data_IF_042665295241
#
_entry.id   IF_042665295241
#
_cell.length_a   1.000
_cell.length_b   1.000
_cell.length_c   1.000
_cell.angle_alpha   90.00
_cell.angle_beta   90.00
_cell.angle_gamma   90.00
#
_symmetry.space_group_name_H-M   'P 1'
#
loop_
_entity.id
_entity.type
_entity.pdbx_description
1 polymer ?
#
# COMPACT_ATOMS: atom_id res chain seq x y z
N UNK A 1 -31.17 20.27 -41.69
CA UNK A 1 -30.47 18.85 -41.98
C UNK A 1 -28.67 19.24 -41.99
N UNK A 2 -28.39 19.23 -40.98
CA UNK A 2 -26.85 19.13 -40.33
C UNK A 2 -27.03 18.18 -39.35
N UNK A 3 -26.34 16.99 -39.79
CA UNK A 3 -26.28 15.59 -39.01
C UNK A 3 -24.72 16.24 -38.09
N UNK A 4 -24.85 16.54 -37.08
CA UNK A 4 -23.87 16.18 -36.22
C UNK A 4 -23.27 15.03 -36.11
N UNK A 5 -21.97 14.72 -36.75
CA UNK A 5 -21.14 13.59 -36.20
C UNK A 5 -20.76 13.84 -34.97
N UNK A 6 -20.91 13.18 -33.97
CA UNK A 6 -20.39 13.22 -32.52
C UNK A 6 -19.04 12.04 -32.77
N UNK A 7 -17.89 12.33 -32.43
CA UNK A 7 -16.81 11.91 -32.78
C UNK A 7 -16.89 10.90 -31.42
N UNK A 8 -17.04 9.68 -31.78
CA UNK A 8 -16.95 8.11 -30.43
C UNK A 8 -15.38 8.90 -29.92
N UNK A 9 -14.97 9.15 -29.02
CA UNK A 9 -14.08 9.02 -28.22
C UNK A 9 -13.98 7.59 -27.67
N UNK A 10 -13.31 7.13 -29.00
CA UNK A 10 -12.05 5.55 -28.58
C UNK A 10 -11.51 6.30 -27.13
N UNK A 11 -12.27 5.49 -25.88
CA UNK A 11 -11.22 4.97 -24.97
C UNK A 11 -10.69 4.41 -24.71
N UNK A 12 -9.53 3.39 -25.67
CA UNK A 12 -9.06 2.08 -25.58
C UNK A 12 -8.29 1.67 -24.17
N UNK A 13 -8.94 1.32 -23.69
CA UNK A 13 -7.86 0.11 -23.00
C UNK A 13 -6.95 0.50 -21.67
N UNK A 14 -6.04 1.54 -21.75
CA UNK A 14 -4.96 1.77 -20.74
C UNK A 14 -6.22 1.82 -19.14
N UNK A 15 -7.29 2.40 -19.28
CA UNK A 15 -7.42 2.82 -17.84
C UNK A 15 -8.05 1.66 -17.38
N UNK A 16 -8.80 0.79 -17.81
CA UNK A 16 -9.57 -0.41 -17.04
C UNK A 16 -8.19 -1.64 -16.62
N UNK A 17 -7.19 -2.12 -17.26
CA UNK A 17 -6.33 -2.56 -16.55
C UNK A 17 -5.79 -1.56 -15.89
N UNK A 18 -5.01 -0.84 -15.25
CA UNK A 18 -4.98 0.04 -14.32
C UNK A 18 -6.02 -0.19 -13.23
N UNK A 19 -7.06 -0.19 -13.01
CA UNK A 19 -7.75 -0.03 -12.32
C UNK A 19 -7.71 -1.38 -11.88
N UNK A 20 -7.91 -2.32 -12.89
CA UNK A 20 -7.96 -3.89 -11.78
C UNK A 20 -6.62 -3.65 -11.73
N UNK A 21 -5.68 -3.19 -11.94
CA UNK A 21 -4.21 -4.07 -11.04
C UNK A 21 -3.95 -3.21 -10.21
N UNK A 22 -4.97 -1.97 -9.69
CA UNK A 22 -4.84 -1.20 -8.27
C UNK A 22 -5.63 -2.29 -7.48
N UNK A 23 -6.86 -2.33 -7.73
CA UNK A 23 -8.09 -3.56 -7.06
C UNK A 23 -7.10 -4.77 -6.69
N UNK A 24 -6.40 -5.30 -7.79
CA UNK A 24 -5.83 -6.11 -7.48
C UNK A 24 -4.59 -6.11 -6.58
N UNK A 25 -3.71 -5.16 -6.51
CA UNK A 25 -2.46 -5.03 -5.30
C UNK A 25 -3.23 -4.31 -4.02
N UNK A 26 -4.41 -3.63 -4.28
CA UNK A 26 -5.01 -3.38 -3.00
C UNK A 26 -5.64 -4.29 -2.01
N UNK A 27 -6.02 -5.24 -2.51
CA UNK A 27 -7.00 -6.43 -2.09
C UNK A 27 -5.36 -7.00 -1.30
N UNK A 28 -4.97 -7.42 -2.03
CA UNK A 28 -3.50 -8.72 -1.56
C UNK A 28 -2.98 -7.89 -0.80
N UNK A 29 -2.92 -6.79 -0.55
CA UNK A 29 -2.33 -5.47 0.56
C UNK A 29 -3.30 -5.89 1.56
N UNK A 30 -4.64 -5.74 1.55
CA UNK A 30 -5.54 -6.01 2.48
C UNK A 30 -5.86 -7.02 3.04
N UNK A 31 -5.46 -8.44 2.35
CA UNK A 31 -5.38 -9.32 2.57
C UNK A 31 -4.04 -9.89 3.39
N UNK A 32 -3.24 -9.71 3.35
CA UNK A 32 -1.96 -9.79 3.68
C UNK A 32 -1.59 -8.74 5.57
N UNK A 33 -2.91 -7.80 5.82
CA UNK A 33 -2.86 -7.55 7.00
C UNK A 33 -3.88 -7.92 7.81
N UNK A 34 -5.05 -8.86 6.82
CA UNK A 34 -5.90 -9.09 7.88
C UNK A 34 -5.42 -10.73 8.37
N UNK A 35 -5.08 -10.56 7.36
CA UNK A 35 -4.53 -12.63 8.09
C UNK A 35 -2.81 -12.44 8.99
N UNK A 36 -2.00 -11.19 7.89
CA UNK A 36 -0.39 -11.23 8.71
C UNK A 36 0.43 -12.62 8.20
N UNK A 37 0.25 -13.23 9.16
CA UNK A 37 1.11 -14.80 8.97
C UNK A 37 0.20 -16.01 9.12
N UNK A 38 -1.12 -15.82 9.60
CA UNK A 38 -1.96 -16.73 9.68
C UNK A 38 -2.29 -17.25 8.08
N UNK A 39 -3.18 -18.87 8.68
CA UNK A 39 -3.62 -19.28 7.46
C UNK A 39 -4.69 -18.40 6.54
N UNK A 40 -4.26 -17.69 4.73
CA UNK A 40 -5.02 -16.84 4.67
C UNK A 40 -6.25 -18.41 3.64
N UNK A 41 -7.50 -17.74 4.10
CA UNK A 41 -8.69 -18.83 3.09
C UNK A 41 -8.24 -19.43 1.82
N UNK A 42 -8.10 -20.23 0.94
CA UNK A 42 -7.85 -20.77 -0.11
C UNK A 42 -8.27 -20.33 -1.32
N UNK A 43 -9.72 -19.90 -1.27
CA UNK A 43 -9.75 -18.54 -2.51
C UNK A 43 -9.36 -17.51 -1.99
N UNK A 44 -9.09 -16.58 -1.60
CA UNK A 44 -8.69 -14.88 -1.13
C UNK A 44 -7.27 -15.25 -1.81
N UNK A 45 -6.42 -15.91 -1.93
CA UNK A 45 -5.15 -15.15 -3.04
C UNK A 45 -4.53 -16.08 -4.43
N UNK A 46 -6.27 -16.69 -4.81
CA UNK A 46 -6.39 -16.55 -6.34
C UNK A 46 -6.73 -15.41 -6.96
N UNK A 47 -6.92 -15.61 -8.08
CA UNK A 47 -7.76 -14.74 -9.20
C UNK A 47 -8.97 -13.64 -8.63
N UNK A 48 -8.57 -12.55 -8.62
CA UNK A 48 -9.65 -11.80 -7.87
C UNK A 48 -10.65 -11.57 -9.17
N UNK A 49 -10.25 -11.69 -9.96
CA UNK A 49 -11.17 -11.30 -11.11
C UNK A 49 -11.21 -12.36 -12.42
N UNK A 50 -12.54 -12.35 -12.83
CA UNK A 50 -12.97 -13.89 -13.86
C UNK A 50 -13.08 -13.06 -15.15
N UNK A 51 -13.36 -13.60 -16.17
CA UNK A 51 -13.70 -13.46 -17.45
C UNK A 51 -14.63 -13.92 -17.76
N UNK A 52 -15.80 -13.20 -18.35
CA UNK A 52 -17.08 -14.09 -18.81
C UNK A 52 -16.53 -14.52 -20.16
N UNK A 53 -17.88 -14.62 -21.22
CA UNK A 53 -17.62 -14.97 -22.39
C UNK A 53 -17.42 -13.84 -23.48
N UNK A 54 -18.10 -12.68 -23.22
CA UNK A 54 -17.84 -11.56 -24.19
C UNK A 54 -16.06 -10.75 -23.79
N UNK A 55 -15.11 -12.03 -23.33
CA UNK A 55 -14.10 -10.95 -22.80
C UNK A 55 -14.36 -10.46 -21.76
N UNK A 56 -15.09 -9.70 -20.78
CA UNK A 56 -15.27 -8.76 -19.58
C UNK A 56 -15.16 -8.92 -18.88
N UNK A 57 -13.93 -8.56 -17.65
CA UNK A 57 -13.80 -9.01 -16.55
C UNK A 57 -14.42 -8.65 -15.44
N UNK A 58 -14.74 -9.30 -14.41
CA UNK A 58 -15.74 -9.44 -13.19
C UNK A 58 -14.77 -9.33 -11.65
N UNK A 59 -15.24 -8.65 -11.11
CA UNK A 59 -14.46 -9.18 -9.52
C UNK A 59 -15.31 -11.05 -9.31
N UNK A 60 -14.42 -11.41 -8.56
CA UNK A 60 -15.39 -12.72 -8.59
C UNK A 60 -16.23 -12.63 -7.03
N UNK A 61 -17.28 -13.22 -7.06
CA UNK A 61 -18.53 -13.37 -6.09
C UNK A 61 -17.86 -13.56 -4.98
N UNK A 62 -16.86 -14.34 -4.74
CA UNK A 62 -16.21 -14.73 -3.24
C UNK A 62 -15.23 -13.58 -2.34
N UNK A 63 -14.79 -12.64 -3.51
CA UNK A 63 -14.17 -11.55 -3.23
C UNK A 63 -15.05 -10.08 -2.87
N UNK A 64 -16.54 -10.19 -3.96
CA UNK A 64 -17.16 -9.15 -3.39
C UNK A 64 -17.80 -9.64 -2.34
N UNK A 65 -18.56 -11.05 -1.71
CA UNK A 65 -19.28 -11.47 -0.39
C UNK A 65 -17.61 -10.67 0.57
N UNK A 66 -17.27 -10.97 0.60
CA UNK A 66 -15.85 -10.74 1.68
C UNK A 66 -15.68 -9.46 1.99
N UNK A 67 -15.41 -8.28 0.68
CA UNK A 67 -15.74 -7.20 0.95
C UNK A 67 -16.80 -6.53 1.30
N UNK A 68 -18.13 -6.90 1.27
CA UNK A 68 -19.12 -6.51 1.31
C UNK A 68 -19.78 -6.84 2.63
N UNK A 69 -19.33 -7.96 3.56
CA UNK A 69 -19.38 -8.30 4.90
C UNK A 69 -18.04 -7.37 5.73
N UNK A 70 -17.51 -6.90 5.01
CA UNK A 70 -16.51 -6.07 6.36
C UNK A 70 -15.39 -6.59 6.93
N UNK A 71 -15.19 -7.70 6.94
CA UNK A 71 -14.31 -8.90 7.74
C UNK A 71 -12.64 -8.64 7.64
N UNK A 72 -12.29 -8.26 5.87
CA UNK A 72 -11.20 -7.73 6.19
C UNK A 72 -10.85 -6.44 6.83
N UNK A 73 -12.00 -5.52 6.17
CA UNK A 73 -11.33 -4.30 6.95
C UNK A 73 -11.35 -4.50 8.74
N UNK A 74 -12.07 -4.94 8.81
CA UNK A 74 -12.34 -5.04 10.19
C UNK A 74 -10.50 -5.83 10.97
N UNK A 75 -10.43 -6.28 10.48
CA UNK A 75 -9.07 -7.64 11.07
C UNK A 75 -7.86 -6.36 10.46
N UNK A 76 -8.12 -5.96 9.71
CA UNK A 76 -7.26 -4.78 8.98
C UNK A 76 -6.59 -3.75 9.74
N UNK A 77 -7.79 -3.04 10.02
CA UNK A 77 -7.55 -1.99 11.38
C UNK A 77 -7.61 -2.47 12.32
N UNK A 78 -7.75 -3.59 13.12
CA UNK A 78 -7.52 -4.38 14.19
C UNK A 78 -5.87 -4.49 14.68
N UNK A 79 -5.53 -4.99 13.26
CA UNK A 79 -4.12 -5.19 13.46
C UNK A 79 -3.30 -3.87 13.25
N UNK A 80 -3.48 -3.22 12.53
CA UNK A 80 -2.95 -2.16 12.54
C UNK A 80 -3.00 -1.10 13.61
N UNK A 81 -4.00 -1.23 14.43
CA UNK A 81 -4.12 -0.28 15.40
C UNK A 81 -4.26 -1.12 16.82
N UNK A 82 -3.50 -2.38 16.87
CA UNK A 82 -3.16 -2.79 17.95
C UNK A 82 -4.31 -3.28 19.10
N UNK A 83 -5.71 -3.67 18.23
CA UNK A 83 -6.41 -3.77 18.89
C UNK A 83 -7.55 -5.07 18.38
N UNK A 84 -6.59 -5.89 18.40
CA UNK A 84 -7.13 -7.53 17.96
C UNK A 84 -7.97 -8.58 18.75
N UNK A 85 -7.89 -7.81 20.44
CA UNK A 85 -8.72 -8.14 21.55
C UNK A 85 -10.12 -7.16 21.56
N UNK A 86 -10.07 -6.46 20.71
CA UNK A 86 -11.60 -5.61 21.22
C UNK A 86 -12.54 -5.73 19.86
N UNK A 87 -13.60 -5.72 20.73
CA UNK A 87 -14.56 -5.67 19.42
C UNK A 87 -14.91 -4.68 18.49
N UNK A 88 -14.41 -4.63 17.45
CA UNK A 88 -14.95 -3.61 15.92
C UNK A 88 -15.45 -4.05 15.06
N UNK A 89 -16.45 -2.92 15.38
CA UNK A 89 -17.59 -2.90 14.21
C UNK A 89 -17.45 -2.39 12.75
N UNK A 90 -17.86 -3.08 11.75
CA UNK A 90 -17.57 -1.69 10.34
C UNK A 90 -17.79 -0.52 10.50
N UNK A 91 -19.37 -0.33 11.20
CA UNK A 91 -19.57 1.22 11.36
C UNK A 91 -18.57 1.87 12.63
N UNK A 92 -17.28 0.98 13.85
CA UNK A 92 -16.40 1.61 14.12
C UNK A 92 -15.38 2.31 13.32
N UNK A 93 -15.29 1.33 12.34
CA UNK A 93 -13.98 1.82 11.53
C UNK A 93 -14.30 2.98 10.52
N UNK A 94 -15.62 3.07 10.20
CA UNK A 94 -16.39 4.53 9.55
C UNK A 94 -16.19 5.64 10.67
N UNK A 95 -16.74 5.67 11.45
CA UNK A 95 -16.58 6.60 12.56
C UNK A 95 -15.05 6.91 12.52
N UNK A 96 -14.27 5.71 12.73
CA UNK A 96 -13.04 6.23 13.24
C UNK A 96 -12.55 7.48 11.80
N UNK A 97 -12.54 7.01 10.80
CA UNK A 97 -12.32 7.93 10.05
C UNK A 97 -12.61 9.55 9.56
N UNK A 98 -14.53 9.32 9.95
CA UNK A 98 -15.10 10.34 10.32
C UNK A 98 -14.39 11.53 11.00
N UNK A 99 -13.56 11.06 12.70
CA UNK A 99 -13.31 11.54 13.51
C UNK A 99 -11.99 12.48 12.47
N UNK A 100 -11.43 11.68 11.39
CA UNK A 100 -10.37 12.40 10.88
C UNK A 100 -10.46 13.16 9.88
N UNK A 101 -11.71 13.49 9.84
CA UNK A 101 -12.20 14.47 8.77
C UNK A 101 -12.20 13.86 7.21
N UNK A 102 -12.05 12.22 7.47
CA UNK A 102 -12.10 11.65 5.70
C UNK A 102 -13.87 10.97 6.04
N UNK A 103 -14.33 11.16 4.94
CA UNK A 103 -15.51 11.05 4.47
C UNK A 103 -15.96 9.71 3.56
N UNK A 104 -16.21 8.51 4.32
CA UNK A 104 -16.41 7.28 3.35
C UNK A 104 -17.95 6.80 2.99
N UNK A 105 -18.60 6.95 1.95
CA UNK A 105 -20.12 6.41 1.86
C UNK A 105 -20.38 4.98 2.56
N UNK A 106 -20.77 4.96 3.61
CA UNK A 106 -21.28 3.36 4.02
C UNK A 106 -22.77 2.71 3.01
N UNK A 107 -23.25 3.34 2.77
CA UNK A 107 -24.14 2.94 1.94
C UNK A 107 -23.60 2.67 0.45
N UNK A 108 -22.93 3.14 -0.10
CA UNK A 108 -22.11 2.49 -1.46
C UNK A 108 -21.05 1.11 -0.89
N UNK A 109 -20.43 1.12 0.26
CA UNK A 109 -19.50 -0.04 1.01
C UNK A 109 -20.63 -1.25 1.12
N UNK A 110 -22.15 -0.51 0.97
CA UNK A 110 -23.09 -2.13 1.27
C UNK A 110 -23.93 -2.35 0.07
N UNK A 111 -23.20 -1.86 -0.97
CA UNK A 111 -23.87 -1.71 -2.09
C UNK A 111 -23.51 -3.05 -2.88
N UNK A 112 -24.66 -4.05 -3.23
CA UNK A 112 -23.84 -5.30 -3.51
C UNK A 112 -24.30 -5.33 -5.28
N UNK A 113 -25.08 -4.61 -5.79
CA UNK A 113 -25.24 -4.79 -7.16
C UNK A 113 -25.46 -3.57 -7.92
N UNK A 114 -24.63 -2.85 -8.71
CA UNK A 114 -23.43 -3.27 -8.67
C UNK A 114 -22.26 -3.03 -7.41
N UNK A 115 -21.07 -3.92 -7.03
CA UNK A 115 -20.50 -3.62 -6.03
C UNK A 115 -19.78 -2.55 -6.14
N UNK A 116 -19.86 -1.51 -5.55
CA UNK A 116 -19.13 -0.11 -5.77
C UNK A 116 -17.63 -0.09 -5.58
N UNK A 117 -16.52 -0.70 -6.45
CA UNK A 117 -15.42 -0.71 -6.37
C UNK A 117 -14.38 0.24 -5.59
N UNK A 118 -14.78 1.75 -6.49
CA UNK A 118 -14.44 2.71 -5.68
C UNK A 118 -13.98 3.09 -4.70
N UNK A 119 -15.35 2.69 -3.80
CA UNK A 119 -15.51 3.33 -2.08
C UNK A 119 -14.61 2.19 -1.84
N UNK A 120 -14.78 0.98 -2.23
CA UNK A 120 -13.89 0.08 -1.36
C UNK A 120 -12.52 0.17 -1.85
N UNK A 121 -11.57 0.70 -2.81
CA UNK A 121 -10.54 1.38 -3.07
C UNK A 121 -10.38 2.29 -1.95
N UNK A 122 -10.98 3.18 -1.73
CA UNK A 122 -11.34 4.28 -1.14
C UNK A 122 -10.91 3.91 0.52
N UNK A 123 -11.69 2.84 1.00
CA UNK A 123 -11.36 2.77 2.59
C UNK A 123 -9.75 1.96 2.83
N UNK A 124 -9.36 1.35 1.62
CA UNK A 124 -8.57 0.75 1.64
C UNK A 124 -7.48 1.43 1.77
N UNK A 125 -7.68 2.93 0.66
CA UNK A 125 -5.78 3.74 0.60
C UNK A 125 -5.85 4.34 1.90
N UNK A 126 -7.11 4.67 2.90
CA UNK A 126 -7.20 5.08 3.62
C UNK A 126 -6.68 4.39 5.13
N UNK A 127 -6.90 2.95 4.79
CA UNK A 127 -6.24 1.78 5.78
C UNK A 127 -4.99 1.91 5.52
N UNK A 128 -4.03 2.02 4.19
CA UNK A 128 -2.76 1.86 4.10
C UNK A 128 -1.89 3.13 4.64
N UNK A 129 -2.61 4.77 4.06
CA UNK A 129 -2.53 5.35 4.79
C UNK A 129 -1.96 5.48 6.60
N UNK A 130 -3.24 4.84 7.27
CA UNK A 130 -3.40 4.98 8.45
C UNK A 130 -2.03 3.43 9.28
N UNK A 131 -2.23 2.73 8.34
CA UNK A 131 -1.02 1.90 8.54
C UNK A 131 0.60 2.63 8.69
N UNK A 132 0.99 2.92 7.57
CA UNK A 132 2.22 3.93 7.01
C UNK A 132 2.41 5.08 8.13
N UNK A 133 1.43 5.55 8.55
CA UNK A 133 1.34 6.45 9.67
C UNK A 133 1.68 6.39 10.83
N UNK A 134 1.50 4.99 11.43
CA UNK A 134 1.93 4.23 12.52
C UNK A 134 3.12 3.98 12.11
N UNK A 135 3.90 3.18 11.52
CA UNK A 135 4.98 2.48 11.44
C UNK A 135 6.22 3.76 10.83
N UNK A 136 5.80 4.38 10.19
CA UNK A 136 7.14 5.74 9.43
C UNK A 136 6.70 7.14 10.71
N UNK A 137 7.28 6.62 12.05
CA UNK A 137 7.77 7.77 12.80
C UNK A 137 9.08 8.33 12.93
N UNK A 138 8.83 9.80 13.14
CA UNK A 138 10.41 10.26 12.72
C UNK A 138 11.48 10.21 13.73
N UNK A 139 10.77 9.72 15.09
CA UNK A 139 11.93 9.06 16.01
C UNK A 139 12.30 7.71 15.79
N UNK A 140 11.58 7.04 15.45
CA UNK A 140 12.04 5.96 14.89
C UNK A 140 12.61 5.91 13.71
N UNK A 141 12.63 6.61 12.67
CA UNK A 141 13.73 6.43 11.54
C UNK A 141 14.84 7.39 12.10
N UNK A 142 14.55 8.35 12.95
CA UNK A 142 16.04 9.16 13.79
C UNK A 142 16.87 8.49 14.53
N UNK A 143 16.45 7.15 15.36
CA UNK A 143 17.35 6.40 16.37
C UNK A 143 17.54 5.49 15.14
N UNK A 144 16.79 4.89 14.00
CA UNK A 144 17.46 4.16 13.63
C UNK A 144 18.73 4.59 12.39
N UNK A 145 18.78 5.73 11.71
CA UNK A 145 19.63 6.48 11.00
C UNK A 145 20.67 6.68 12.19
N UNK A 146 20.71 7.16 13.31
CA UNK A 146 21.76 7.27 14.76
C UNK A 146 22.69 6.00 14.20
N UNK A 147 22.23 4.79 14.67
CA UNK A 147 22.89 3.51 14.93
C UNK A 147 23.47 3.28 13.41
N UNK A 148 23.24 3.58 12.38
CA UNK A 148 24.17 3.62 11.16
C UNK A 148 24.86 4.87 10.44
N UNK A 149 25.10 5.58 11.79
CA UNK A 149 26.02 6.99 11.30
C UNK A 149 25.51 7.72 10.62
N UNK A 150 24.59 7.95 10.22
CA UNK A 150 23.79 8.81 8.86
C UNK A 150 23.93 9.94 8.84
N UNK A 151 25.01 11.08 9.10
CA UNK A 151 24.58 12.40 9.37
C UNK A 151 23.87 13.44 8.48
N UNK A 152 24.08 12.98 6.83
CA UNK A 152 23.21 13.44 5.91
C UNK A 152 21.56 13.26 6.24
N UNK A 153 21.09 12.29 6.50
CA UNK A 153 19.60 11.92 6.83
C UNK A 153 19.39 12.41 8.33
N UNK A 154 20.16 12.28 9.06
CA UNK A 154 19.77 12.72 10.68
C UNK A 154 19.53 14.42 10.46
N UNK A 155 20.41 15.19 9.84
CA UNK A 155 20.14 16.40 9.32
C UNK A 155 19.10 16.67 8.69
N UNK A 156 18.52 16.48 7.38
CA UNK A 156 17.23 16.03 6.75
C UNK A 156 16.18 16.09 7.67
N UNK A 157 16.09 15.19 8.72
CA UNK A 157 14.93 14.82 9.78
C UNK A 157 14.89 15.91 10.60
N UNK A 158 15.94 16.82 11.40
CA UNK A 158 15.70 17.57 12.22
C UNK A 158 15.23 18.70 11.35
N UNK A 159 15.45 19.12 10.65
CA UNK A 159 15.31 20.52 9.40
C UNK A 159 13.60 19.95 9.10
N UNK A 160 13.45 19.46 8.81
CA UNK A 160 11.81 19.32 8.36
C UNK A 160 10.55 18.98 9.87
N UNK A 161 9.91 20.55 9.64
CA UNK A 161 9.02 20.42 10.64
C UNK A 161 7.43 19.13 10.76
N UNK A 162 7.00 18.94 9.54
CA UNK A 162 6.19 18.21 9.22
C UNK A 162 6.61 17.65 7.46
N UNK A 163 6.80 16.45 7.72
CA UNK A 163 6.99 15.66 6.50
C UNK A 163 5.57 14.75 6.38
N UNK A 164 5.07 15.12 4.99
CA UNK A 164 4.09 13.68 4.61
C UNK A 164 4.73 12.17 4.29
N UNK A 165 3.61 11.57 4.78
CA UNK A 165 4.16 9.66 4.49
C UNK A 165 4.74 9.76 3.16
N UNK A 166 4.65 10.34 2.14
CA UNK A 166 5.48 10.34 1.30
C UNK A 166 7.29 10.54 1.42
N UNK A 167 6.86 11.78 1.85
CA UNK A 167 8.59 11.99 1.97
C UNK A 167 9.25 11.19 3.49
N UNK A 168 8.84 10.87 4.09
CA UNK A 168 9.32 10.03 4.73
C UNK A 168 9.76 9.03 4.01
N UNK A 169 8.82 7.81 3.44
CA UNK A 169 9.34 7.10 3.07
C UNK A 169 10.74 7.21 2.42
N UNK A 170 10.34 8.17 1.30
CA UNK A 170 11.90 8.51 0.37
C UNK A 170 12.47 8.50 1.49
N UNK A 171 12.83 9.43 2.35
CA UNK A 171 14.04 9.52 3.64
C UNK A 171 14.47 8.29 3.79
N UNK A 172 13.58 7.43 4.46
CA UNK A 172 14.13 6.21 4.95
C UNK A 172 14.59 5.20 3.39
N UNK A 173 14.15 5.05 2.17
CA UNK A 173 14.79 4.64 1.50
C UNK A 173 15.88 5.29 1.24
N UNK A 174 16.17 6.65 0.99
CA UNK A 174 17.59 7.29 0.65
C UNK A 174 18.32 6.92 1.71
N UNK A 175 18.02 6.66 2.87
CA UNK A 175 18.81 6.66 4.38
C UNK A 175 19.67 4.98 4.19
N UNK A 176 18.48 4.17 3.97
CA UNK A 176 19.01 2.71 3.53
C UNK A 176 19.86 2.21 2.11
N UNK A 177 19.84 3.65 1.04
CA UNK A 177 20.42 2.75 -0.05
C UNK A 177 21.81 3.92 0.15
N UNK A 178 21.76 5.02 0.83
CA UNK A 178 23.44 5.57 1.57
C UNK A 178 23.55 5.23 2.37
N UNK A 179 23.49 4.17 2.84
CA UNK A 179 23.83 2.82 3.81
C UNK A 179 24.74 2.06 2.98
N UNK A 180 23.97 1.51 2.14
CA UNK A 180 24.63 0.06 1.47
C UNK A 180 25.68 0.48 0.09
N UNK A 181 24.96 1.54 -0.21
CA UNK A 181 25.91 2.38 -1.33
C UNK A 181 27.67 2.37 -0.48
N UNK A 182 27.58 3.10 0.98
CA UNK A 182 29.13 3.33 1.67
C UNK A 182 29.62 2.01 1.99
N UNK A 183 28.71 1.27 2.06
CA UNK A 183 28.86 -0.21 2.78
C UNK A 183 29.82 -1.24 1.04
N UNK A 184 29.20 -0.87 0.35
CA UNK A 184 29.43 -1.66 -1.08
C UNK A 184 29.96 -1.32 -2.19
N UNK A 185 30.67 0.09 -1.83
CA UNK A 185 31.57 1.06 -2.62
C UNK A 185 30.88 1.08 -3.78
N UNK A 186 29.55 1.00 -3.93
CA UNK A 186 28.24 1.33 -5.45
C UNK A 186 27.57 2.56 -5.31
N UNK A 187 27.55 2.72 -6.68
CA UNK A 187 26.86 4.43 -6.95
C UNK A 187 25.14 4.03 -6.52
N UNK A 188 24.44 4.02 -5.70
CA UNK A 188 22.92 3.77 -6.07
C UNK A 188 22.04 5.52 -5.81
N UNK A 189 21.73 5.52 -6.90
CA UNK A 189 20.78 6.80 -7.43
C UNK A 189 19.92 7.56 -6.09
N UNK A 190 19.84 8.31 -5.69
CA UNK A 190 18.32 8.71 -4.75
C UNK A 190 17.01 8.64 -5.24
N UNK A 191 16.26 7.96 -4.61
CA UNK A 191 15.20 8.44 -4.76
C UNK A 191 14.56 9.74 -4.79
N UNK A 192 14.02 9.92 -5.27
CA UNK A 192 13.39 11.64 -5.68
C UNK A 192 11.71 11.52 -5.72
N UNK A 193 11.25 10.25 -6.54
CA UNK A 193 9.78 9.84 -6.39
C UNK A 193 10.07 8.30 -6.56
N UNK A 194 8.64 8.16 -6.29
CA UNK A 194 8.49 6.20 -5.73
C UNK A 194 8.16 5.50 -6.84
N UNK A 195 7.52 6.63 -7.80
CA UNK A 195 6.92 5.97 -9.47
C UNK A 195 7.94 5.30 -9.72
N UNK A 196 9.18 6.40 -10.29
CA UNK A 196 10.34 6.30 -11.21
C UNK A 196 11.36 5.67 -10.81
N UNK A 197 12.05 5.92 -9.47
CA UNK A 197 13.16 5.27 -8.55
C UNK A 197 13.17 3.85 -8.15
N UNK A 198 11.78 2.92 -8.29
CA UNK A 198 12.00 1.63 -8.28
C UNK A 198 11.88 0.65 -9.38
N UNK A 199 12.08 1.67 -10.61
CA UNK A 199 11.66 0.95 -11.92
C UNK A 199 13.35 0.03 -12.14
N UNK A 200 14.34 0.80 -11.98
CA UNK A 200 15.21 -0.08 -12.24
C UNK A 200 15.83 -1.43 -11.25
N UNK A 201 15.21 -1.29 -10.57
CA UNK A 201 15.30 -2.76 -8.78
C UNK A 201 16.41 -2.01 -8.16
N UNK A 202 17.65 -1.02 -8.03
CA UNK A 202 18.24 -1.17 -7.50
C UNK A 202 18.33 -0.92 -6.65
N UNK A 203 17.11 0.20 -5.76
CA UNK A 203 16.52 0.50 -4.63
C UNK A 203 15.85 -0.95 -3.93
N UNK A 204 15.03 -1.23 -4.62
CA UNK A 204 14.45 -2.67 -3.91
C UNK A 204 15.62 -3.83 -3.34
N UNK A 205 16.53 -3.82 -4.56
CA UNK A 205 17.73 -4.66 -4.44
C UNK A 205 18.35 -4.28 -2.94
N UNK A 206 18.91 -2.71 -2.89
CA UNK A 206 19.61 -2.56 -1.51
C UNK A 206 18.89 -2.42 -0.33
N UNK A 207 17.43 -2.28 -0.95
CA UNK A 207 16.04 -3.01 0.44
C UNK A 207 16.43 -3.86 1.48
N UNK A 208 16.13 -4.83 0.47
CA UNK A 208 16.56 -6.36 0.34
C UNK A 208 17.42 -6.72 0.97
N UNK A 209 18.74 -6.48 0.58
CA UNK A 209 19.94 -6.75 1.12
C UNK A 209 20.30 -6.33 2.45
N UNK A 210 19.83 -5.19 2.85
CA UNK A 210 19.97 -4.56 3.97
C UNK A 210 18.92 -5.73 5.01
N UNK A 211 17.93 -6.28 4.96
CA UNK A 211 16.64 -7.03 5.45
C UNK A 211 17.29 -8.00 5.90
N UNK A 212 18.03 -8.92 4.33
CA UNK A 212 18.22 -9.84 4.68
C UNK A 212 19.72 -10.31 5.31
N UNK A 213 19.25 -11.00 7.09
CA UNK A 213 20.37 -11.18 7.55
C UNK A 213 20.82 -12.39 7.27
N UNK A 214 20.71 -12.99 6.21
CA UNK A 214 21.57 -14.35 5.38
C UNK A 214 22.45 -13.67 4.54
N UNK A 215 22.26 -12.56 3.76
CA UNK A 215 23.41 -11.72 3.26
C UNK A 215 24.28 -10.44 4.09
N UNK A 216 23.62 -9.98 5.19
CA UNK A 216 24.53 -9.35 6.20
C UNK A 216 25.90 -10.67 6.93
N UNK A 217 25.29 -11.95 7.31
CA UNK A 217 26.10 -13.09 8.18
C UNK A 217 27.49 -13.42 6.83
N UNK A 218 27.33 -13.42 5.46
CA UNK A 218 28.36 -13.74 4.61
C UNK A 218 28.69 -12.98 4.06
N UNK A 219 28.72 -11.49 4.56
CA UNK A 219 29.69 -10.80 4.39
C UNK A 219 30.92 -10.39 5.58
N UNK A 220 30.44 -10.88 6.34
CA UNK A 220 31.33 -10.47 7.71
C UNK A 220 31.80 -11.90 7.52
N UNK A 221 31.66 -12.67 6.59
CA UNK A 221 32.63 -14.08 6.68
C UNK A 221 34.33 -14.13 5.41
N UNK A 222 34.01 -12.95 4.81
CA UNK A 222 34.70 -12.71 3.79
C UNK A 222 35.94 -11.61 4.36
#
# INVERSE_FOLDING_TARGET
MQSNNIESYDILSDDEDENESRLTCSLRWLISKAYQHGTIPDYLPNEHFFQNENNERFLSPDIALVLLSGDLYIRAFQYITNQQDQLITYDDIINYFYSQNILIDINLLKQDEPLNAHVHLELIDNLMKLYFNIILDQNILYQRFEKLQLKSVLTLLNKSKQLNTESFLIIWINGICEYMANQCSQRIPPVIDLRTALIDGTCLFSLISYYDENYNMKKNKN
#
